data_IF_844969755443
#
_entry.id   IF_844969755443
#
_cell.length_a   1.000
_cell.length_b   1.000
_cell.length_c   1.000
_cell.angle_alpha   90.00
_cell.angle_beta   90.00
_cell.angle_gamma   90.00
#
_symmetry.space_group_name_H-M   'P 1'
#
loop_
_entity.id
_entity.type
_entity.pdbx_description
1 polymer ?
#
# COMPACT_ATOMS: atom_id res chain seq x y z
N UNK A 1 -2.16 -24.65 -9.23
CA UNK A 1 -2.16 -24.71 -10.94
C UNK A 1 -0.52 -24.45 -11.46
N UNK A 2 0.07 -24.79 -11.91
CA UNK A 2 1.27 -24.64 -12.89
C UNK A 2 1.07 -23.03 -13.30
N UNK A 3 2.47 -22.53 -12.01
CA UNK A 3 2.65 -21.08 -12.47
C UNK A 3 3.08 -20.66 -13.81
N UNK A 4 2.35 -19.54 -14.30
CA UNK A 4 2.70 -19.21 -15.50
C UNK A 4 3.89 -18.24 -15.23
N UNK A 5 5.21 -18.76 -16.48
CA UNK A 5 6.58 -17.40 -16.63
C UNK A 5 5.86 -16.33 -16.37
N UNK A 6 7.02 -15.37 -15.87
CA UNK A 6 7.17 -14.13 -15.41
C UNK A 6 7.29 -13.69 -17.41
N UNK A 7 6.28 -12.32 -17.99
CA UNK A 7 6.65 -12.00 -19.38
C UNK A 7 8.37 -11.41 -18.95
N UNK A 8 8.68 -11.24 -20.02
CA UNK A 8 10.38 -10.43 -19.73
C UNK A 8 9.86 -9.17 -20.34
N UNK A 9 10.65 -8.00 -19.77
CA UNK A 9 10.39 -7.06 -20.67
C UNK A 9 12.25 -6.75 -21.44
N UNK A 10 11.98 -6.49 -22.77
CA UNK A 10 12.92 -6.45 -23.63
C UNK A 10 13.69 -4.66 -23.48
N UNK A 11 12.88 -3.56 -22.61
CA UNK A 11 13.75 -2.56 -22.00
C UNK A 11 14.90 -3.23 -20.74
N UNK A 12 13.74 -4.39 -19.88
CA UNK A 12 14.33 -4.83 -18.24
C UNK A 12 13.70 -3.66 -17.35
N UNK A 13 12.66 -2.85 -17.75
CA UNK A 13 11.97 -1.91 -16.97
C UNK A 13 10.17 -2.57 -16.50
N UNK A 14 9.94 -2.18 -15.53
CA UNK A 14 8.58 -3.31 -14.73
C UNK A 14 8.04 -2.51 -13.97
N UNK A 15 6.23 -2.34 -14.68
CA UNK A 15 5.83 -2.12 -13.13
C UNK A 15 5.73 -3.54 -12.33
N UNK A 16 5.69 -3.24 -10.66
CA UNK A 16 6.13 -3.61 -9.76
C UNK A 16 5.20 -3.54 -8.50
N UNK A 17 4.16 -4.38 -8.26
CA UNK A 17 3.12 -4.79 -7.43
C UNK A 17 3.65 -5.26 -6.56
N UNK A 18 3.66 -5.01 -4.78
CA UNK A 18 2.97 -5.78 -3.71
C UNK A 18 1.87 -5.11 -2.91
N UNK A 19 1.23 -5.94 -2.30
CA UNK A 19 0.13 -6.61 -1.65
C UNK A 19 -0.25 -6.73 -0.30
N UNK A 20 -0.97 -6.21 0.42
CA UNK A 20 -1.26 -6.62 1.53
C UNK A 20 -2.01 -7.94 1.65
N UNK A 21 -1.90 -9.20 2.32
CA UNK A 21 -2.67 -9.74 2.88
C UNK A 21 -4.27 -9.63 2.37
N UNK A 22 -5.17 -9.96 2.38
CA UNK A 22 -6.64 -9.35 2.11
C UNK A 22 -7.07 -8.19 2.60
N UNK A 23 -6.28 -8.03 1.43
CA UNK A 23 -6.03 -5.88 1.43
C UNK A 23 -5.47 -5.47 3.23
N UNK A 24 -5.09 -5.84 3.91
CA UNK A 24 -4.48 -5.72 5.05
C UNK A 24 -3.37 -4.31 4.82
N UNK A 25 -3.44 -3.31 5.88
CA UNK A 25 -2.66 -2.44 5.79
C UNK A 25 -1.13 -3.19 5.71
N UNK A 26 -0.07 -3.00 5.38
CA UNK A 26 1.07 -3.01 5.72
C UNK A 26 2.44 -1.78 5.44
N UNK A 27 1.80 -0.51 6.18
CA UNK A 27 2.17 0.98 6.78
C UNK A 27 0.78 1.11 7.70
N UNK A 28 1.68 1.20 9.13
CA UNK A 28 0.73 1.37 10.08
C UNK A 28 1.29 2.76 10.26
N UNK A 29 2.39 3.37 10.47
CA UNK A 29 2.48 4.92 10.81
C UNK A 29 3.84 5.24 9.96
N UNK A 30 4.45 6.41 9.86
CA UNK A 30 5.28 7.08 8.73
C UNK A 30 6.36 6.53 9.11
N UNK A 31 7.21 5.33 10.30
CA UNK A 31 8.18 4.83 10.43
C UNK A 31 8.03 3.41 9.28
N UNK A 32 6.95 3.01 8.92
CA UNK A 32 7.22 1.76 8.31
C UNK A 32 7.31 1.89 6.81
N UNK A 33 7.06 3.79 6.62
CA UNK A 33 6.96 4.18 5.24
C UNK A 33 8.63 4.53 4.82
N UNK A 34 9.03 5.31 6.07
CA UNK A 34 10.59 5.58 5.88
C UNK A 34 11.39 4.23 6.20
N UNK A 35 11.07 2.92 6.67
CA UNK A 35 11.50 2.03 6.46
C UNK A 35 11.42 1.45 5.20
N UNK A 36 10.20 1.47 4.67
CA UNK A 36 10.59 0.63 3.41
C UNK A 36 10.77 1.20 2.32
N UNK A 37 10.80 2.85 2.41
CA UNK A 37 11.76 4.14 1.08
C UNK A 37 13.60 3.37 1.57
N UNK A 38 13.90 3.21 2.61
CA UNK A 38 15.18 3.14 2.88
C UNK A 38 15.81 1.69 2.42
N UNK A 39 14.74 1.05 2.55
CA UNK A 39 14.97 -0.49 1.51
C UNK A 39 15.11 -0.66 0.08
N UNK A 40 14.25 0.04 -0.19
CA UNK A 40 14.50 0.55 -2.00
C UNK A 40 15.46 1.74 -2.28
N UNK A 41 15.65 2.40 -1.70
CA UNK A 41 16.99 3.34 -1.85
C UNK A 41 18.14 2.63 -2.12
N UNK A 42 18.05 1.48 -0.75
CA UNK A 42 19.40 0.16 -0.59
C UNK A 42 19.42 -0.39 -1.96
N UNK A 43 18.33 -0.76 -2.90
CA UNK A 43 18.60 -1.03 -4.39
C UNK A 43 19.19 -0.28 -5.49
N UNK A 44 19.30 1.02 -4.90
CA UNK A 44 19.42 1.93 -6.03
C UNK A 44 20.87 2.33 -5.91
N UNK A 45 21.75 2.22 -4.62
CA UNK A 45 22.98 2.51 -5.02
C UNK A 45 24.18 1.50 -5.25
N UNK A 46 25.23 2.25 -5.75
CA UNK A 46 26.35 0.80 -6.17
C UNK A 46 27.09 -0.29 -4.96
N UNK A 47 26.64 -1.31 -5.36
CA UNK A 47 27.69 -2.04 -4.23
C UNK A 47 29.43 -1.63 -3.84
N UNK A 48 29.72 -1.68 -3.28
CA UNK A 48 31.36 -1.66 -3.04
C UNK A 48 32.33 -2.66 -2.48
N UNK A 49 33.22 -3.31 -3.11
CA UNK A 49 33.48 -4.72 -2.16
C UNK A 49 34.16 -4.47 -0.91
N UNK A 50 35.32 -5.65 -0.41
CA UNK A 50 35.71 -4.91 0.72
C UNK A 50 37.42 -4.07 0.01
N UNK A 51 37.41 -4.96 -1.29
CA UNK A 51 38.57 -3.87 -2.28
C UNK A 51 38.56 -2.99 -2.91
N UNK A 52 37.48 -2.21 -2.50
CA UNK A 52 36.81 -1.07 -3.14
C UNK A 52 36.46 -0.92 -4.53
N UNK A 53 36.15 -1.49 -4.89
CA UNK A 53 35.54 -2.24 -6.50
C UNK A 53 33.92 -1.41 -6.26
N UNK A 54 34.18 -0.61 -6.92
CA UNK A 54 32.15 -0.20 -7.40
C UNK A 54 31.61 -1.32 -8.36
N UNK A 55 30.58 -1.79 -7.89
CA UNK A 55 29.53 -2.30 -9.01
C UNK A 55 28.09 -1.58 -9.37
N UNK A 56 27.64 -1.45 -10.20
CA UNK A 56 26.64 -0.96 -10.60
C UNK A 56 25.17 -1.34 -9.71
N UNK A 57 24.20 -0.38 -9.56
CA UNK A 57 23.15 -0.49 -8.93
C UNK A 57 22.48 -1.83 -9.17
N UNK A 58 21.67 -2.23 -8.48
CA UNK A 58 20.83 -3.50 -8.19
C UNK A 58 19.65 -3.03 -9.18
N UNK A 59 19.18 -2.10 -9.09
CA UNK A 59 18.04 -1.39 -9.76
C UNK A 59 18.05 0.22 -10.05
N UNK A 60 17.29 0.66 -11.15
CA UNK A 60 16.94 2.07 -10.71
C UNK A 60 15.64 1.97 -10.81
N UNK A 61 14.72 3.21 -10.10
CA UNK A 61 14.27 3.12 -9.42
C UNK A 61 13.63 4.87 -10.33
N UNK A 62 12.12 4.40 -11.20
CA UNK A 62 11.62 5.75 -11.74
C UNK A 62 10.62 6.48 -11.42
N UNK A 63 9.92 5.85 -10.86
CA UNK A 63 8.61 6.18 -9.22
C UNK A 63 8.16 5.32 -8.99
N UNK A 64 7.50 5.85 -7.53
CA UNK A 64 6.81 5.00 -6.85
C UNK A 64 5.66 5.32 -6.19
N UNK A 65 4.82 4.61 -5.66
CA UNK A 65 3.82 5.27 -4.74
C UNK A 65 3.30 3.96 -3.63
N UNK A 66 3.56 4.90 -1.98
CA UNK A 66 3.39 3.68 -1.31
C UNK A 66 1.93 3.71 -0.52
N UNK A 67 0.98 3.18 -0.63
CA UNK A 67 -0.20 2.88 -0.15
C UNK A 67 -0.25 2.49 0.57
N UNK A 68 -1.41 2.69 1.52
CA UNK A 68 -1.37 2.16 3.03
C UNK A 68 -1.25 0.39 2.79
N UNK A 69 -2.11 -0.15 1.96
CA UNK A 69 -2.06 -1.24 1.41
C UNK A 69 -1.56 -2.06 0.69
N UNK A 70 -0.54 -1.23 -0.13
CA UNK A 70 0.46 -1.76 -1.63
C UNK A 70 1.29 -0.46 -1.94
N UNK A 71 1.95 -0.93 -2.75
CA UNK A 71 3.06 -0.67 -3.68
C UNK A 71 2.94 -0.53 -4.98
N UNK A 72 3.38 0.48 -5.57
CA UNK A 72 3.59 0.58 -6.77
C UNK A 72 4.92 1.18 -7.05
N UNK A 73 5.61 0.23 -8.13
CA UNK A 73 7.08 0.73 -8.31
C UNK A 73 7.31 0.11 -9.94
N UNK A 74 8.00 1.95 -10.73
CA UNK A 74 8.28 1.89 -11.94
C UNK A 74 10.05 1.75 -11.76
N UNK A 75 10.40 0.42 -12.39
CA UNK A 75 11.75 0.25 -12.12
C UNK A 75 12.38 -0.12 -13.26
N UNK A 76 13.95 -0.59 -13.20
CA UNK A 76 14.85 -1.07 -14.32
C UNK A 76 15.53 -2.14 -13.53
N UNK A 77 15.41 -3.24 -14.04
CA UNK A 77 16.84 -3.92 -13.65
C UNK A 77 18.03 -3.81 -13.48
N UNK A 78 18.98 -3.58 -12.75
CA UNK A 78 20.68 -3.43 -13.22
C UNK A 78 21.74 -4.78 -12.98
N UNK A 79 22.17 -4.54 -11.97
CA UNK A 79 22.80 -6.10 -11.79
C UNK A 79 21.86 -7.01 -11.31
N UNK A 80 20.69 -7.11 -10.80
CA UNK A 80 20.23 -8.14 -10.34
C UNK A 80 18.61 -7.80 -11.40
N UNK A 81 18.03 -9.68 -11.06
CA UNK A 81 16.80 -9.40 -11.73
C UNK A 81 16.03 -9.02 -11.13
N UNK A 82 14.32 -8.58 -11.62
CA UNK A 82 13.60 -8.05 -11.11
C UNK A 82 12.81 -8.74 -10.11
N UNK A 83 12.86 -10.39 -10.41
CA UNK A 83 12.92 -11.12 -9.13
C UNK A 83 13.50 -11.02 -7.78
N UNK A 84 14.95 -10.86 -7.87
CA UNK A 84 16.16 -10.39 -6.52
C UNK A 84 16.06 -9.43 -6.22
N UNK A 85 15.40 -8.68 -6.99
CA UNK A 85 15.43 -7.11 -6.37
C UNK A 85 14.11 -6.97 -5.48
N UNK A 86 12.85 -7.79 -6.14
CA UNK A 86 11.66 -7.57 -5.29
C UNK A 86 11.48 -8.50 -3.93
N UNK A 87 12.07 -9.66 -4.31
CA UNK A 87 12.53 -10.94 -3.12
C UNK A 87 13.21 -10.41 -2.14
N UNK A 88 14.38 -8.95 -2.33
CA UNK A 88 14.84 -8.55 -1.56
C UNK A 88 14.58 -7.45 -0.30
N UNK A 89 13.78 -6.57 -1.66
CA UNK A 89 12.69 -5.24 -0.48
C UNK A 89 11.54 -6.11 0.26
N UNK A 90 10.46 -7.23 -0.22
CA UNK A 90 9.86 -7.98 0.14
C UNK A 90 10.15 -8.39 1.81
N UNK A 91 11.54 -9.22 1.79
CA UNK A 91 11.80 -10.24 2.92
C UNK A 91 12.49 -9.19 3.93
N UNK A 92 13.24 -8.06 3.62
CA UNK A 92 13.85 -7.03 4.52
C UNK A 92 12.94 -6.43 4.93
N UNK A 93 11.51 -5.85 4.34
CA UNK A 93 10.51 -4.76 5.34
C UNK A 93 9.17 -6.31 6.11
N UNK A 94 9.20 -7.20 5.21
CA UNK A 94 8.37 -7.81 5.98
C UNK A 94 9.04 -8.99 7.09
N UNK A 95 10.57 -9.34 7.56
CA UNK A 95 11.23 -9.04 8.80
C UNK A 95 11.09 -7.99 9.61
N UNK A 96 11.32 -7.06 9.20
CA UNK A 96 10.93 -5.57 9.79
C UNK A 96 9.46 -5.43 10.51
N UNK A 97 8.38 -5.52 9.68
CA UNK A 97 7.50 -5.46 9.88
C UNK A 97 6.65 -6.18 10.82
N UNK A 98 7.03 -7.53 10.86
CA UNK A 98 6.90 -9.10 11.55
C UNK A 98 7.10 -8.41 13.27
N UNK A 99 8.86 -7.96 13.19
CA UNK A 99 9.18 -7.91 14.63
C UNK A 99 8.96 -6.78 15.21
N UNK A 100 8.76 -5.24 14.47
CA UNK A 100 7.64 -4.63 15.16
C UNK A 100 6.34 -4.85 15.56
N UNK A 101 5.78 -5.41 14.93
CA UNK A 101 4.48 -5.39 15.38
C UNK A 101 3.91 -7.07 15.70
N UNK A 102 5.07 -7.83 16.01
CA UNK A 102 4.70 -9.00 16.90
C UNK A 102 3.86 -9.87 16.07
N UNK A 103 4.33 -10.67 14.65
CA UNK A 103 3.50 -10.78 13.80
C UNK A 103 4.13 -12.32 13.56
N UNK A 104 3.77 -12.96 12.88
CA UNK A 104 4.23 -14.44 12.45
C UNK A 104 3.33 -14.62 10.67
N UNK A 105 4.03 -14.93 10.13
CA UNK A 105 3.60 -15.43 8.73
C UNK A 105 3.55 -14.17 7.73
N UNK A 106 2.86 -14.56 6.42
CA UNK A 106 3.12 -13.14 5.42
C UNK A 106 2.42 -12.37 5.31
N UNK A 107 3.09 -11.33 5.41
CA UNK A 107 2.62 -9.93 5.45
C UNK A 107 2.02 -9.40 4.21
N UNK A 108 2.62 -9.85 2.64
CA UNK A 108 1.78 -9.51 1.08
C UNK A 108 1.20 -10.97 0.72
N UNK A 109 0.37 -10.90 0.08
CA UNK A 109 -0.68 -11.63 -0.45
C UNK A 109 0.03 -12.89 -1.48
N UNK A 110 1.09 -12.16 -2.26
CA UNK A 110 1.87 -12.81 -3.12
C UNK A 110 3.17 -12.57 -3.07
N UNK A 111 4.32 -13.01 -3.76
CA UNK A 111 5.63 -12.61 -4.01
C UNK A 111 5.65 -11.06 -4.37
N UNK A 112 5.19 -10.70 -5.48
CA UNK A 112 4.59 -9.20 -6.02
C UNK A 112 3.97 -10.25 -7.64
N UNK A 113 3.45 -8.96 -8.09
CA UNK A 113 2.78 -8.99 -9.61
C UNK A 113 4.12 -8.01 -10.35
N UNK A 114 4.24 -8.47 -11.49
CA UNK A 114 4.94 -7.34 -12.47
C UNK A 114 4.42 -7.43 -13.79
N UNK A 115 4.61 -6.35 -14.42
CA UNK A 115 4.38 -6.34 -16.47
C UNK A 115 5.61 -5.45 -17.01
N UNK A 116 5.69 -6.05 -18.09
CA UNK A 116 7.11 -5.32 -18.49
C UNK A 116 6.67 -4.11 -19.24
N UNK A 117 7.31 -2.89 -19.70
CA UNK A 117 7.23 -1.61 -19.58
C UNK A 117 8.41 -1.60 -21.09
N UNK A 118 7.92 -1.39 -22.53
CA UNK A 118 8.87 -1.91 -23.40
C UNK A 118 8.82 -0.69 -24.69
N UNK A 119 7.91 0.65 -24.18
CA UNK A 119 7.64 1.87 -24.84
C UNK A 119 7.52 2.88 -23.80
N UNK A 120 8.44 4.30 -24.78
CA UNK A 120 8.02 5.40 -23.62
C UNK A 120 6.60 6.16 -23.55
N UNK A 121 5.81 5.81 -24.64
CA UNK A 121 4.36 6.17 -23.97
C UNK A 121 3.88 5.18 -23.12
N UNK A 122 4.15 3.84 -22.97
CA UNK A 122 3.23 2.90 -21.62
C UNK A 122 4.10 3.62 -20.63
N UNK A 123 5.19 3.56 -20.64
CA UNK A 123 6.05 4.45 -19.39
C UNK A 123 5.08 5.46 -19.04
N UNK A 124 5.21 6.59 -19.67
CA UNK A 124 4.68 8.14 -19.36
C UNK A 124 3.32 7.72 -18.83
N UNK A 125 2.58 7.19 -19.25
CA UNK A 125 1.10 6.46 -19.00
C UNK A 125 1.20 6.19 -17.32
N UNK A 126 2.17 5.12 -17.17
CA UNK A 126 2.18 4.55 -16.10
C UNK A 126 3.04 5.17 -15.27
N UNK A 127 3.62 6.20 -15.39
CA UNK A 127 4.22 7.04 -14.00
C UNK A 127 3.19 8.11 -13.96
N UNK A 128 1.86 8.84 -14.94
CA UNK A 128 1.19 9.18 -14.25
C UNK A 128 0.08 8.00 -13.16
N UNK A 129 0.06 7.06 -14.02
CA UNK A 129 -0.81 6.14 -13.12
C UNK A 129 -0.59 6.51 -11.80
N UNK A 130 1.00 5.98 -11.30
CA UNK A 130 1.33 5.52 -10.11
C UNK A 130 1.42 6.83 -9.25
N UNK A 131 1.45 8.15 -9.91
CA UNK A 131 1.14 9.17 -8.99
C UNK A 131 -0.20 9.85 -8.59
N UNK A 132 -1.46 9.09 -9.64
CA UNK A 132 -2.67 9.66 -9.48
C UNK A 132 -2.72 8.54 -8.58
N UNK A 133 -2.39 7.38 -8.11
CA UNK A 133 -3.06 6.70 -7.17
C UNK A 133 -3.40 7.35 -5.96
N UNK A 134 -2.96 8.18 -5.21
CA UNK A 134 -3.33 8.89 -4.23
C UNK A 134 -4.92 9.37 -4.49
N UNK A 135 -4.74 10.45 -5.14
CA UNK A 135 -5.33 11.12 -5.71
C UNK A 135 -6.94 10.25 -5.91
N UNK A 136 -7.02 9.44 -7.14
CA UNK A 136 -8.02 8.02 -7.35
C UNK A 136 -8.77 7.37 -5.92
N UNK A 137 -7.67 7.42 -5.22
CA UNK A 137 -8.14 6.54 -3.50
C UNK A 137 -8.80 7.93 -2.68
N UNK A 138 -8.69 8.99 -3.85
CA UNK A 138 -9.09 10.29 -2.17
C UNK A 138 -8.43 10.35 -0.43
N UNK A 139 -7.02 10.36 -1.05
CA UNK A 139 -6.09 10.34 0.23
C UNK A 139 -6.06 11.73 0.00
N UNK A 140 -5.92 12.38 -0.85
CA UNK A 140 -5.27 13.89 -0.85
C UNK A 140 -5.95 14.43 -1.81
N UNK A 141 -5.88 16.13 -2.27
CA UNK A 141 -6.51 16.93 -3.16
C UNK A 141 -5.67 17.18 -4.12
N UNK A 142 -4.33 17.07 -3.92
CA UNK A 142 -3.23 17.63 -4.40
C UNK A 142 -1.93 16.67 -4.42
N UNK A 143 -1.49 15.88 -5.76
CA UNK A 143 0.02 14.95 -5.49
C UNK A 143 0.77 15.78 -4.42
N UNK A 144 0.93 16.98 -4.92
CA UNK A 144 1.91 17.94 -4.08
C UNK A 144 2.19 17.51 -2.09
N UNK A 145 0.95 17.10 -1.81
CA UNK A 145 0.37 17.15 -0.59
C UNK A 145 0.65 15.35 0.00
N UNK A 146 0.87 14.38 -1.06
CA UNK A 146 1.45 13.02 -0.72
C UNK A 146 2.71 12.82 -0.72
N UNK A 147 2.96 12.25 0.69
CA UNK A 147 4.60 12.14 0.93
C UNK A 147 5.14 10.69 0.79
N UNK A 148 4.33 10.04 0.61
CA UNK A 148 4.79 8.55 0.38
C UNK A 148 4.85 8.28 -1.24
N UNK A 149 5.39 9.23 -2.18
CA UNK A 149 5.34 9.12 -3.72
C UNK A 149 6.67 9.58 -4.14
N UNK A 150 6.77 9.53 -5.62
CA UNK A 150 8.26 9.83 -5.98
C UNK A 150 7.90 11.28 -6.70
N UNK A 151 6.43 12.00 -6.47
CA UNK A 151 6.07 12.99 -7.46
C UNK A 151 7.26 14.36 -6.47
N UNK A 152 7.66 14.38 -5.49
CA UNK A 152 8.41 15.25 -4.62
C UNK A 152 9.94 14.76 -5.35
N UNK A 153 10.48 13.75 -5.99
CA UNK A 153 11.44 14.06 -6.35
C UNK A 153 11.45 15.22 -7.79
N UNK A 154 10.19 14.40 -8.52
CA UNK A 154 10.37 15.25 -9.29
C UNK A 154 10.02 16.57 -9.70
N UNK A 155 9.09 17.00 -8.60
CA UNK A 155 8.81 18.63 -8.28
C UNK A 155 9.80 19.58 -7.61
N UNK A 156 10.58 18.21 -7.38
CA UNK A 156 12.26 18.94 -6.78
C UNK A 156 12.01 19.00 -5.44
N UNK A 157 10.90 19.12 -4.36
CA UNK A 157 10.46 19.52 -3.10
C UNK A 157 11.73 18.27 -2.40
N UNK A 158 11.07 16.97 -2.79
CA UNK A 158 12.37 16.10 -2.24
C UNK A 158 13.36 16.28 -1.00
N UNK A 159 13.92 16.12 -0.05
CA UNK A 159 15.07 16.17 0.98
C UNK A 159 15.80 15.37 0.15
N UNK A 160 15.77 14.16 0.08
CA UNK A 160 16.46 13.23 -0.53
C UNK A 160 15.97 12.01 -1.52
N UNK A 161 15.99 12.55 -2.59
CA UNK A 161 15.77 11.70 -3.79
C UNK A 161 16.85 10.96 -4.30
N UNK A 162 16.03 9.46 -4.81
CA UNK A 162 17.01 8.38 -5.44
C UNK A 162 16.13 7.82 -6.45
N UNK A 163 15.14 8.59 -7.56
CA UNK A 163 14.70 7.82 -8.37
C UNK A 163 15.41 8.96 -9.20
N UNK A 164 15.57 8.17 -10.56
CA UNK A 164 16.28 8.35 -12.23
C UNK A 164 15.21 9.18 -12.73
N UNK A 165 14.88 10.11 -12.21
CA UNK A 165 14.26 11.42 -12.67
C UNK A 165 14.56 12.11 -13.96
N UNK A 166 16.11 12.03 -14.26
CA UNK A 166 16.20 12.77 -15.44
C UNK A 166 16.26 11.79 -16.68
N UNK A 167 15.86 10.60 -16.37
CA UNK A 167 15.52 9.99 -18.04
C UNK A 167 14.30 10.47 -18.24
N UNK A 168 13.37 10.96 -17.41
CA UNK A 168 12.23 11.93 -17.73
C UNK A 168 12.50 13.26 -18.25
N UNK A 169 12.77 14.20 -17.22
CA UNK A 169 12.82 15.22 -17.09
C UNK A 169 13.94 16.09 -18.17
N UNK A 170 15.20 14.92 -18.69
CA UNK A 170 15.73 14.75 -19.50
C UNK A 170 15.19 14.90 -21.35
N UNK A 171 13.79 14.73 -21.32
CA UNK A 171 12.51 14.47 -22.39
C UNK A 171 11.81 15.39 -22.28
N UNK A 172 10.76 15.80 -21.08
CA UNK A 172 9.93 15.89 -21.13
C UNK A 172 10.26 17.40 -19.66
N UNK A 173 9.96 18.84 -20.20
CA UNK A 173 10.22 19.45 -18.83
C UNK A 173 9.03 19.72 -18.09
N UNK A 174 9.65 19.59 -16.88
CA UNK A 174 8.57 19.90 -15.63
C UNK A 174 7.29 20.35 -15.81
N UNK A 175 7.16 21.32 -16.53
CA UNK A 175 6.12 22.46 -16.46
C UNK A 175 5.14 21.42 -17.09
N UNK A 176 5.68 20.63 -18.30
CA UNK A 176 4.72 19.79 -19.10
C UNK A 176 4.57 18.49 -18.66
N UNK A 177 5.07 18.02 -17.85
CA UNK A 177 5.11 16.32 -17.07
C UNK A 177 4.16 16.77 -15.95
N UNK A 178 4.31 18.09 -15.25
CA UNK A 178 3.21 17.99 -14.20
C UNK A 178 1.84 18.71 -14.80
N UNK A 179 1.58 19.20 -15.99
CA UNK A 179 0.03 19.32 -16.71
C UNK A 179 0.10 17.13 -16.97
N UNK A 180 0.75 16.97 -18.01
CA UNK A 180 0.19 15.22 -17.90
C UNK A 180 0.24 14.70 -16.87
N UNK A 181 0.29 14.78 -15.58
CA UNK A 181 0.27 13.80 -14.63
C UNK A 181 -0.86 14.51 -13.51
N UNK A 182 -1.37 15.51 -13.77
CA UNK A 182 -2.79 16.15 -13.13
C UNK A 182 -3.89 16.08 -14.08
N UNK A 183 -3.52 16.10 -15.26
CA UNK A 183 -4.75 14.92 -16.38
C UNK A 183 -4.94 14.05 -16.16
N UNK A 184 -6.12 13.88 -15.31
CA UNK A 184 -6.60 12.74 -15.29
C UNK A 184 -6.75 11.06 -16.10
N UNK A 185 -6.26 10.30 -15.99
CA UNK A 185 -6.34 9.11 -16.85
C UNK A 185 -7.95 8.77 -17.35
N UNK A 186 -7.51 8.31 -19.08
CA UNK A 186 -9.19 8.31 -19.10
C UNK A 186 -8.98 6.45 -17.95
N UNK A 187 -9.93 6.01 -18.33
CA UNK A 187 -10.22 4.84 -17.52
C UNK A 187 -9.86 3.21 -18.66
N UNK A 188 -10.06 3.72 -19.75
CA UNK A 188 -9.21 2.91 -20.91
C UNK A 188 -7.77 2.58 -20.53
N UNK A 189 -7.18 4.03 -20.91
CA UNK A 189 -5.79 4.06 -20.26
C UNK A 189 -4.98 3.36 -18.65
N UNK A 190 -5.94 3.56 -17.99
CA UNK A 190 -5.77 3.00 -16.46
C UNK A 190 -6.13 1.22 -16.35
N UNK A 191 -6.89 1.02 -16.88
CA UNK A 191 -7.35 -0.51 -16.89
C UNK A 191 -6.29 -1.45 -17.98
N UNK A 192 -5.67 -0.97 -18.45
CA UNK A 192 -4.45 -1.34 -18.98
C UNK A 192 -3.61 -2.40 -18.02
N UNK A 193 -3.10 -1.62 -17.06
CA UNK A 193 -1.92 -1.33 -16.09
C UNK A 193 -2.93 -3.03 -14.68
N UNK A 194 -1.67 -3.51 -14.20
CA UNK A 194 -2.14 -4.40 -12.73
C UNK A 194 -2.57 -4.00 -12.01
N UNK A 195 -4.08 -3.53 -12.10
CA UNK A 195 -4.24 -2.83 -10.95
C UNK A 195 -4.83 -3.94 -9.46
N UNK A 196 -5.13 -3.21 -8.16
CA UNK A 196 -5.80 -3.59 -7.31
C UNK A 196 -6.76 -3.06 -6.81
N UNK A 197 -8.12 -3.36 -7.32
CA UNK A 197 -8.91 -2.89 -6.93
C UNK A 197 -9.10 -1.54 -6.04
N UNK A 198 -8.72 -1.01 -6.74
CA UNK A 198 -9.30 0.58 -6.14
C UNK A 198 -10.36 1.05 -6.43
N UNK A 199 -11.59 0.19 -5.65
CA UNK A 199 -12.85 1.00 -6.26
C UNK A 199 -13.00 2.67 -5.59
N UNK A 200 -13.15 3.43 -6.17
CA UNK A 200 -13.09 4.68 -5.47
C UNK A 200 -14.38 4.65 -4.55
N UNK A 201 -14.45 4.71 -3.22
CA UNK A 201 -15.47 4.86 -2.38
C UNK A 201 -15.66 6.67 -2.49
N UNK A 202 -16.25 7.20 -3.33
CA UNK A 202 -16.76 8.34 -3.36
C UNK A 202 -17.97 7.89 -2.68
N UNK A 203 -18.21 8.27 -1.29
CA UNK A 203 -19.22 8.69 -0.50
C UNK A 203 -20.26 9.63 -1.29
N UNK A 204 -21.52 8.73 -1.44
CA UNK A 204 -22.22 9.74 -2.21
C UNK A 204 -23.48 10.46 -1.39
N UNK A 205 -22.77 10.41 0.07
CA UNK A 205 -23.89 10.92 0.99
C UNK A 205 -22.65 12.11 1.57
N UNK A 206 -23.96 12.89 2.13
CA UNK A 206 -23.43 14.12 3.03
C UNK A 206 -22.92 13.60 4.11
N UNK A 207 -22.18 14.38 5.11
CA UNK A 207 -21.96 14.41 6.11
C UNK A 207 -23.04 14.10 7.03
N UNK A 208 -23.87 15.02 6.91
CA UNK A 208 -25.59 14.79 7.86
C UNK A 208 -26.59 13.21 7.33
N UNK A 209 -26.11 12.68 6.13
CA UNK A 209 -26.59 11.42 5.87
C UNK A 209 -25.88 10.53 6.47
N UNK A 210 -24.31 10.57 6.33
CA UNK A 210 -23.66 9.39 7.23
C UNK A 210 -23.83 9.59 8.76
N UNK A 211 -24.10 10.60 9.13
CA UNK A 211 -24.51 10.88 10.88
C UNK A 211 -26.13 9.71 10.85
N UNK A 212 -27.11 10.07 10.25
CA UNK A 212 -27.93 9.71 10.04
C UNK A 212 -27.85 8.14 9.90
N UNK A 213 -26.96 7.47 9.10
CA UNK A 213 -26.59 5.79 9.12
C UNK A 213 -26.39 5.51 10.31
N UNK A 214 -24.93 6.08 10.44
CA UNK A 214 -24.36 6.19 12.26
C UNK A 214 -25.49 5.73 13.02
N UNK A 215 -26.23 6.80 12.89
CA UNK A 215 -26.90 7.15 14.46
C UNK A 215 -28.08 6.02 14.52
N UNK A 216 -28.63 5.46 13.34
CA UNK A 216 -29.41 4.28 13.11
C UNK A 216 -29.12 2.94 13.31
N UNK A 217 -27.11 2.74 12.62
CA UNK A 217 -26.45 1.64 13.38
C UNK A 217 -26.17 1.33 14.83
N UNK A 218 -26.05 2.55 15.62
CA UNK A 218 -25.17 2.87 16.28
C UNK A 218 -25.44 3.48 17.99
N UNK A 219 -26.90 3.76 17.54
CA UNK A 219 -27.82 4.73 18.63
C UNK A 219 -27.09 5.83 19.00
N UNK A 220 -25.55 6.18 18.40
CA UNK A 220 -24.92 7.62 19.19
C UNK A 220 -25.20 8.83 18.13
N UNK A 221 -25.72 9.56 18.42
CA UNK A 221 -26.21 11.00 17.63
C UNK A 221 -24.98 11.65 17.34
N UNK A 222 -23.50 11.66 17.80
CA UNK A 222 -22.10 12.23 18.14
C UNK A 222 -21.10 11.46 18.01
N UNK A 223 -20.07 12.49 17.75
CA UNK A 223 -18.74 11.26 17.91
C UNK A 223 -18.27 10.93 19.20
N UNK A 224 -18.81 12.04 20.40
CA UNK A 224 -18.38 11.31 21.49
C UNK A 224 -18.53 9.94 22.28
N UNK A 225 -20.53 10.45 21.73
CA UNK A 225 -21.38 9.19 21.66
C UNK A 225 -20.98 7.88 21.16
N UNK A 226 -20.31 8.27 20.22
CA UNK A 226 -19.93 7.17 19.28
C UNK A 226 -18.28 6.48 19.53
N UNK A 227 -17.57 7.47 20.51
CA UNK A 227 -16.19 6.92 20.98
C UNK A 227 -16.48 6.31 22.44
N UNK A 228 -17.79 6.44 23.29
CA UNK A 228 -18.10 5.94 24.15
C UNK A 228 -18.83 4.37 24.11
N UNK A 229 -19.00 3.90 23.20
CA UNK A 229 -19.43 2.33 22.69
C UNK A 229 -18.28 1.66 22.74
N UNK A 230 -18.34 0.36 23.48
CA UNK A 230 -17.32 -0.27 23.31
C UNK A 230 -16.46 -0.92 21.84
N UNK A 231 -15.05 -0.84 21.92
CA UNK A 231 -14.74 -1.13 20.97
C UNK A 231 -14.98 -2.13 20.03
N UNK A 232 -15.44 -3.53 20.32
CA UNK A 232 -16.23 -4.45 19.24
C UNK A 232 -17.73 -3.80 18.54
N UNK A 233 -18.54 -2.93 19.54
CA UNK A 233 -19.61 -2.52 18.96
C UNK A 233 -18.40 -1.24 17.63
N UNK A 234 -18.12 -0.24 18.17
CA UNK A 234 -17.38 0.59 17.41
C UNK A 234 -17.09 -0.29 15.86
N UNK A 235 -16.20 -0.96 15.66
CA UNK A 235 -15.70 -1.80 14.86
C UNK A 235 -16.95 -2.26 14.15
N UNK A 236 -18.11 -2.94 14.74
CA UNK A 236 -18.66 -3.87 13.75
C UNK A 236 -19.84 -2.27 13.36
N UNK A 237 -20.12 -1.34 13.75
CA UNK A 237 -20.80 -0.17 13.14
C UNK A 237 -20.18 0.65 12.41
N UNK A 238 -18.59 0.85 11.84
CA UNK A 238 -17.65 1.62 11.29
C UNK A 238 -17.56 0.03 9.95
N UNK A 239 -17.88 -0.79 10.54
CA UNK A 239 -17.57 -1.80 8.98
C UNK A 239 -18.55 -1.86 8.49
N UNK A 240 -20.14 -2.04 9.13
CA UNK A 240 -21.71 -1.43 8.47
C UNK A 240 -21.50 -0.29 7.59
N UNK A 241 -21.37 0.76 8.20
CA UNK A 241 -20.95 1.93 7.36
C UNK A 241 -20.34 1.81 6.16
N UNK A 242 -18.79 1.13 6.58
CA UNK A 242 -18.31 0.97 5.28
C UNK A 242 -18.97 0.15 4.34
N UNK A 243 -19.72 -1.00 4.54
CA UNK A 243 -20.18 -1.95 3.70
C UNK A 243 -21.38 -0.93 2.56
N UNK A 244 -22.04 0.14 3.44
CA UNK A 244 -22.87 1.17 2.91
C UNK A 244 -21.91 2.31 1.51
N UNK A 245 -20.47 2.05 1.49
CA UNK A 245 -19.61 2.76 0.68
C UNK A 245 -19.19 4.07 1.23
N UNK A 246 -19.27 4.44 2.29
CA UNK A 246 -18.63 5.30 3.22
C UNK A 246 -16.72 4.85 3.37
N UNK A 247 -16.04 6.11 2.81
CA UNK A 247 -13.85 5.52 2.82
C UNK A 247 -14.13 5.93 4.41
N UNK A 248 -13.23 5.12 5.17
CA UNK A 248 -12.48 4.88 5.98
C UNK A 248 -12.01 6.17 6.90
N UNK A 249 -11.50 7.38 5.77
CA UNK A 249 -10.72 8.86 6.37
C UNK A 249 -12.51 9.73 6.73
N UNK A 250 -13.57 9.34 5.68
CA UNK A 250 -14.80 9.99 6.08
C UNK A 250 -14.87 9.77 7.54
N UNK A 251 -15.14 8.19 7.87
CA UNK A 251 -15.85 7.46 9.11
C UNK A 251 -15.01 8.01 10.13
N UNK A 252 -13.30 8.69 10.35
CA UNK A 252 -12.61 8.47 10.98
C UNK A 252 -13.20 10.44 11.52
N UNK A 253 -12.53 11.09 10.31
CA UNK A 253 -13.39 12.20 10.59
C UNK A 253 -14.75 12.88 11.28
N UNK A 254 -15.51 12.33 10.83
CA UNK A 254 -16.92 12.16 11.97
C UNK A 254 -16.48 11.60 12.98
N UNK A 255 -16.40 10.16 13.09
CA UNK A 255 -16.34 9.64 14.74
C UNK A 255 -15.25 9.88 15.19
N UNK A 256 -14.15 10.59 14.61
CA UNK A 256 -12.89 10.94 15.66
C UNK A 256 -12.34 9.88 16.30
N UNK A 257 -12.95 8.54 15.47
CA UNK A 257 -11.87 7.40 15.79
C UNK A 257 -10.78 7.40 15.22
N UNK A 258 -9.19 7.13 15.95
CA UNK A 258 -8.32 7.32 15.01
C UNK A 258 -8.14 6.40 13.66
N UNK A 259 -7.76 6.87 12.61
CA UNK A 259 -7.78 6.41 11.16
C UNK A 259 -7.41 4.78 11.65
N UNK A 260 -6.28 4.12 11.62
CA UNK A 260 -5.94 3.12 11.55
C UNK A 260 -6.85 1.99 12.45
N UNK A 261 -7.45 2.73 13.58
CA UNK A 261 -8.71 1.61 13.98
C UNK A 261 -9.73 1.52 12.59
N UNK A 262 -10.42 2.61 12.54
CA UNK A 262 -11.16 2.45 11.60
C UNK A 262 -11.02 1.54 10.30
N UNK A 263 -9.51 1.94 10.01
CA UNK A 263 -8.70 0.76 8.68
C UNK A 263 -8.61 -0.09 9.15
N UNK A 264 -8.50 -0.78 10.31
CA UNK A 264 -8.78 -2.28 10.83
C UNK A 264 -9.91 -2.82 10.86
N UNK A 265 -10.91 -2.01 10.98
CA UNK A 265 -12.36 -2.38 11.13
C UNK A 265 -12.84 -2.83 9.35
N UNK A 266 -12.48 -1.68 8.77
CA UNK A 266 -13.16 -1.79 7.86
C UNK A 266 -12.28 -2.40 6.51
N UNK A 267 -11.13 -3.08 7.04
CA UNK A 267 -10.67 -4.19 6.37
C UNK A 267 -10.81 -5.40 6.55
N UNK A 268 -10.88 -6.13 7.45
CA UNK A 268 -11.53 -7.44 8.09
C UNK A 268 -12.88 -7.79 7.39
N UNK A 269 -12.77 -8.58 6.26
CA UNK A 269 -14.01 -8.85 5.31
C UNK A 269 -14.05 -10.47 5.70
N UNK A 270 -15.28 -10.51 6.53
CA UNK A 270 -15.48 -12.68 6.93
C UNK A 270 -14.91 -12.79 8.03
N UNK A 271 -15.47 -12.14 9.05
CA UNK A 271 -15.74 -12.97 10.58
C UNK A 271 -17.52 -12.55 10.97
N UNK A 272 -18.25 -11.71 10.58
CA UNK A 272 -19.29 -11.29 11.52
C UNK A 272 -20.27 -11.67 10.60
N UNK A 273 -20.74 -12.29 9.80
CA UNK A 273 -21.92 -13.22 8.74
C UNK A 273 -22.32 -14.03 9.39
N UNK A 274 -21.86 -14.96 10.61
CA UNK A 274 -22.94 -16.14 11.37
C UNK A 274 -22.95 -15.47 12.69
N UNK A 275 -23.18 -14.72 13.53
CA UNK A 275 -23.54 -13.53 14.90
C UNK A 275 -24.71 -12.98 14.66
N UNK A 276 -25.59 -13.76 14.31
CA UNK A 276 -27.04 -13.06 14.31
C UNK A 276 -27.92 -14.84 14.61
N UNK A 277 -27.74 -14.77 16.04
CA UNK A 277 -29.01 -15.66 16.71
C UNK A 277 -28.04 -16.82 17.58
N UNK A 278 -27.56 -16.78 18.38
CA UNK A 278 -28.58 -17.56 19.69
C UNK A 278 -28.11 -17.18 20.71
N UNK A 279 -28.33 -16.81 21.41
CA UNK A 279 -28.25 -16.74 23.00
C UNK A 279 -27.43 -17.85 23.81
N UNK A 280 -26.83 -16.75 24.34
CA UNK A 280 -25.82 -17.77 25.98
C UNK A 280 -26.05 -18.85 26.53
N UNK A 281 -25.47 -19.50 26.89
CA UNK A 281 -24.67 -19.41 27.91
C UNK A 281 -23.90 -20.57 28.71
N UNK A 282 -23.16 -20.78 29.28
CA UNK A 282 -22.12 -21.31 29.67
C UNK A 282 -20.22 -21.51 29.41
N UNK A 283 -20.04 -20.89 30.46
CA UNK A 283 -18.61 -21.42 31.05
C UNK A 283 -17.62 -23.03 30.47
N UNK A 284 -16.34 -22.78 30.36
CA UNK A 284 -15.60 -23.48 30.51
C UNK A 284 -14.36 -23.95 29.63
N UNK A 285 -13.22 -23.71 29.88
CA UNK A 285 -11.87 -24.82 29.49
C UNK A 285 -11.40 -24.33 28.19
N UNK A 286 -10.52 -23.89 27.86
CA UNK A 286 -9.56 -23.77 27.08
C UNK A 286 -7.86 -24.54 27.36
N UNK A 287 -7.74 -25.38 27.02
CA UNK A 287 -6.81 -26.50 27.19
C UNK A 287 -5.67 -25.50 26.13
N UNK A 288 -4.23 -25.85 26.99
CA UNK A 288 -2.87 -25.03 25.80
C UNK A 288 -2.47 -26.75 25.27
N UNK A 289 -2.18 -25.80 24.05
CA UNK A 289 -1.29 -27.20 23.31
C UNK A 289 -0.27 -25.98 22.90
N UNK A 290 0.92 -26.18 23.74
CA UNK A 290 1.86 -26.22 23.02
C UNK A 290 3.13 -26.92 22.21
N UNK A 291 3.40 -26.87 21.23
CA UNK A 291 4.43 -28.01 20.79
C UNK A 291 5.58 -27.30 20.20
N UNK A 292 6.61 -27.50 20.76
CA UNK A 292 8.05 -26.88 20.51
C UNK A 292 8.55 -28.08 19.62
N UNK A 293 9.10 -27.32 18.44
CA UNK A 293 9.76 -28.33 17.65
C UNK A 293 10.89 -27.00 17.31
N UNK A 294 12.33 -26.60 17.19
CA UNK A 294 13.71 -26.44 17.47
C UNK A 294 13.23 -24.99 16.00
N UNK A 295 13.92 -23.95 16.14
CA UNK A 295 14.65 -23.64 15.24
C UNK A 295 16.09 -23.38 15.15
N UNK A 296 16.58 -24.04 13.86
CA UNK A 296 17.85 -23.78 13.17
C UNK A 296 18.15 -22.58 12.65
N UNK A 297 19.47 -21.97 13.61
CA UNK A 297 20.13 -21.15 13.68
C UNK A 297 20.40 -20.53 12.15
N UNK A 298 20.10 -19.43 11.59
CA UNK A 298 20.74 -18.94 9.86
C UNK A 298 21.79 -18.07 10.52
N UNK A 299 22.82 -18.30 10.02
CA UNK A 299 23.92 -17.47 9.64
C UNK A 299 23.85 -15.85 9.39
N UNK A 300 24.27 -15.07 10.37
CA UNK A 300 24.66 -13.64 10.02
C UNK A 300 25.54 -13.43 8.53
N UNK A 301 25.20 -12.57 8.13
CA UNK A 301 25.53 -11.63 6.63
C UNK A 301 24.67 -10.21 6.66
#
# INVERSE_FOLDING_TARGET
>A
MPRQARTISAANIYHAILRGVNKQQVFEDDEDYMRFLNVLRRQTQPDVDAQGQTFQPRCHVYAYCLMGNHVHLLLKEGSETIGDIMKRIASSYVYYYNHKYDRVGHLFQERFKSQPVNDFSYFITLLRYIHQNPLKAMLVDSMDEYEWSSWQEYNGTARQGFCSTQVVLGRIPFADLKVLVETPLAEEDANQFIDVDVRPTKSTYSDEEIWQLLSALSGASNATQFQALPRPQQKLHLFAAHEEGIGPRTLSRLTGVPYSIVQRATSETVRYGSMVCESLPGDDEYETYIDDTEYEKFPEY
#
